data_IF_278299014456
#
_entry.id   IF_278299014456
#
_cell.length_a   1.000
_cell.length_b   1.000
_cell.length_c   1.000
_cell.angle_alpha   90.00
_cell.angle_beta   90.00
_cell.angle_gamma   90.00
#
_symmetry.space_group_name_H-M   'P 1'
#
loop_
_entity.id
_entity.type
_entity.pdbx_description
1 polymer ?
#
# COMPACT_ATOMS: atom_id res chain seq x y z
N UNK A 1 -31.01 50.75 10.57
CA UNK A 1 -30.06 50.38 12.08
C UNK A 1 -29.11 49.69 11.99
N UNK A 2 -27.71 50.12 11.36
CA UNK A 2 -26.70 50.75 12.61
C UNK A 2 -25.81 49.32 13.82
N UNK A 3 -24.93 48.86 12.52
CA UNK A 3 -23.47 49.14 13.27
C UNK A 3 -23.03 47.78 14.75
N UNK A 4 -22.04 47.75 14.82
CA UNK A 4 -20.34 47.99 14.03
C UNK A 4 -19.93 46.58 14.23
N UNK A 5 -18.97 45.98 13.38
CA UNK A 5 -17.44 46.27 13.21
C UNK A 5 -16.41 45.62 14.39
N UNK A 6 -15.66 44.83 13.69
CA UNK A 6 -14.28 44.76 13.78
C UNK A 6 -13.44 44.53 15.21
N UNK A 7 -12.99 43.20 14.91
CA UNK A 7 -11.05 43.51 15.60
C UNK A 7 -10.12 42.75 15.25
N UNK A 8 -9.42 42.96 14.28
CA UNK A 8 -8.25 42.38 13.32
C UNK A 8 -7.04 42.08 14.55
N UNK A 9 -5.98 41.25 14.29
CA UNK A 9 -4.64 41.46 14.76
C UNK A 9 -3.80 40.55 14.09
N UNK A 10 -2.65 41.41 13.37
CA UNK A 10 -1.87 41.09 12.42
C UNK A 10 -0.25 41.44 13.35
N UNK A 11 0.86 40.85 12.88
CA UNK A 11 2.25 41.58 13.52
C UNK A 11 2.39 40.13 14.35
N UNK A 12 3.80 39.59 14.30
CA UNK A 12 5.40 39.82 13.43
C UNK A 12 5.75 39.18 12.60
N UNK A 13 6.77 39.76 11.81
CA UNK A 13 7.94 39.42 10.81
C UNK A 13 9.39 39.25 11.12
N UNK A 14 10.20 38.32 11.79
CA UNK A 14 11.07 38.51 11.31
C UNK A 14 12.28 36.89 11.53
N UNK A 15 12.90 36.75 10.49
CA UNK A 15 13.78 37.34 9.75
C UNK A 15 15.37 37.03 10.02
N UNK A 16 15.83 35.90 9.32
CA UNK A 16 17.63 35.56 9.19
C UNK A 16 17.71 34.86 8.18
N UNK A 17 18.74 35.10 7.44
CA UNK A 17 18.98 34.88 5.85
C UNK A 17 20.58 34.28 6.37
N UNK A 18 20.93 33.15 5.86
CA UNK A 18 22.02 32.75 5.83
C UNK A 18 22.42 31.66 4.85
N UNK A 19 22.71 32.77 3.64
CA UNK A 19 23.71 31.84 2.24
C UNK A 19 25.00 31.85 2.65
N UNK A 20 25.51 30.32 2.74
CA UNK A 20 26.77 30.14 2.63
C UNK A 20 27.29 29.63 1.42
N UNK A 21 27.94 30.57 0.88
CA UNK A 21 28.40 30.17 -0.86
C UNK A 21 30.06 29.73 0.06
N UNK A 22 30.86 28.89 -0.36
CA UNK A 22 32.08 28.62 -0.71
C UNK A 22 32.64 28.59 -1.89
N UNK A 23 33.68 29.94 -1.99
CA UNK A 23 33.68 29.46 -3.76
C UNK A 23 35.32 29.18 -3.93
N UNK A 24 35.75 28.51 -4.82
CA UNK A 24 36.91 28.14 -5.53
C UNK A 24 38.20 28.49 -5.15
N UNK A 25 38.71 26.99 -5.38
CA UNK A 25 40.59 27.32 -5.27
C UNK A 25 41.01 26.73 -6.44
N UNK A 26 41.01 27.26 -7.83
CA UNK A 26 41.80 26.44 -9.16
C UNK A 26 43.39 26.55 -8.85
N UNK A 27 43.68 25.43 -9.34
CA UNK A 27 45.37 25.81 -10.05
C UNK A 27 45.71 24.43 -10.55
N UNK A 28 46.87 24.38 -11.73
CA UNK A 28 46.67 23.35 -12.79
C UNK A 28 47.32 22.42 -12.49
N UNK A 29 47.07 21.01 -13.25
CA UNK A 29 48.29 20.38 -14.15
C UNK A 29 48.40 20.03 -15.33
N UNK A 30 48.93 20.85 -16.48
CA UNK A 30 48.45 20.54 -17.35
C UNK A 30 49.84 19.76 -17.97
N UNK A 31 49.44 18.12 -18.17
CA UNK A 31 50.88 17.58 -19.31
C UNK A 31 49.99 16.98 -20.27
N UNK A 32 49.76 17.12 -21.74
CA UNK A 32 49.30 16.98 -22.60
C UNK A 32 50.00 15.28 -23.39
N UNK A 33 49.43 15.22 -24.43
CA UNK A 33 49.96 13.96 -25.15
C UNK A 33 49.94 12.33 -24.76
N UNK A 34 48.76 11.83 -25.59
CA UNK A 34 48.94 10.69 -26.74
C UNK A 34 47.92 10.07 -27.01
N UNK A 35 47.41 10.38 -28.31
CA UNK A 35 46.44 9.53 -28.65
C UNK A 35 45.73 8.13 -28.80
N UNK A 36 44.96 7.60 -28.67
CA UNK A 36 44.27 6.33 -29.39
C UNK A 36 42.60 6.50 -29.04
N UNK A 37 41.57 5.84 -30.26
CA UNK A 37 40.17 6.16 -30.18
C UNK A 37 39.90 5.04 -28.94
N UNK A 38 39.33 4.94 -27.70
CA UNK A 38 38.85 4.70 -27.20
C UNK A 38 37.39 4.28 -27.12
N UNK A 39 36.56 3.32 -27.47
CA UNK A 39 35.13 3.34 -27.52
C UNK A 39 34.29 3.45 -26.46
N UNK A 40 33.32 4.87 -27.32
CA UNK A 40 31.90 5.30 -26.45
C UNK A 40 31.24 4.10 -25.63
N UNK A 41 31.45 3.74 -24.88
CA UNK A 41 30.46 2.56 -24.14
C UNK A 41 29.21 3.72 -23.59
N UNK A 42 27.99 3.52 -24.93
CA UNK A 42 27.04 3.56 -24.80
C UNK A 42 26.19 3.05 -23.63
N UNK A 43 26.39 3.30 -22.71
CA UNK A 43 25.79 2.77 -21.08
C UNK A 43 24.15 3.03 -21.42
N UNK A 44 23.34 1.97 -21.93
CA UNK A 44 22.09 1.85 -21.70
C UNK A 44 21.60 1.86 -20.38
N UNK A 45 21.32 2.69 -20.06
CA UNK A 45 20.37 2.46 -18.44
C UNK A 45 19.47 2.20 -18.31
N UNK A 46 18.42 1.33 -18.31
CA UNK A 46 16.79 1.60 -18.32
C UNK A 46 16.06 0.21 -17.89
N UNK A 47 16.49 -0.86 -18.15
CA UNK A 47 15.98 -2.01 -18.01
C UNK A 47 16.04 -2.41 -16.20
N UNK A 48 17.07 -2.50 -15.75
CA UNK A 48 17.84 -3.26 -14.34
C UNK A 48 17.53 -1.83 -13.36
N UNK A 49 18.08 -0.74 -13.41
CA UNK A 49 18.11 0.36 -12.37
C UNK A 49 16.42 0.69 -12.12
N UNK A 50 15.40 0.46 -13.39
CA UNK A 50 14.05 0.44 -12.91
C UNK A 50 13.45 -0.81 -12.43
N UNK A 51 14.13 -1.63 -12.71
CA UNK A 51 13.14 -3.10 -12.27
C UNK A 51 13.88 -2.83 -10.94
N UNK A 52 14.84 -2.92 -10.39
CA UNK A 52 15.47 -2.66 -8.94
C UNK A 52 14.77 -1.61 -8.54
N UNK A 53 14.12 -0.56 -8.99
CA UNK A 53 13.36 0.76 -8.02
C UNK A 53 12.10 0.18 -8.09
N UNK A 54 11.56 -0.59 -9.06
CA UNK A 54 10.24 -1.01 -8.91
C UNK A 54 10.13 -2.00 -7.86
N UNK A 55 11.36 -3.38 -7.84
CA UNK A 55 11.03 -4.42 -6.57
C UNK A 55 11.70 -3.57 -5.31
N UNK A 56 12.05 -2.74 -5.38
CA UNK A 56 12.44 -1.50 -3.49
C UNK A 56 11.03 -0.96 -3.80
N UNK A 57 10.08 -0.19 -4.45
CA UNK A 57 9.08 0.32 -4.01
C UNK A 57 8.13 -0.82 -3.62
N UNK A 58 8.16 -2.20 -4.65
CA UNK A 58 7.03 -3.11 -4.03
C UNK A 58 7.51 -3.70 -2.77
N UNK A 59 8.87 -4.08 -2.05
CA UNK A 59 9.29 -4.65 -1.11
C UNK A 59 8.71 -3.70 0.22
N UNK A 60 9.01 -2.34 0.05
CA UNK A 60 9.08 -1.11 0.90
C UNK A 60 7.07 -1.30 1.09
N UNK A 61 6.21 -1.29 -0.01
CA UNK A 61 4.92 -1.37 0.10
C UNK A 61 4.21 -2.81 1.08
N UNK A 62 5.30 -3.48 0.81
CA UNK A 62 4.74 -5.17 1.62
C UNK A 62 5.33 -5.06 2.88
N UNK A 63 6.21 -4.54 3.33
CA UNK A 63 6.99 -4.66 4.53
C UNK A 63 5.86 -3.32 5.41
N UNK A 64 5.05 -2.53 4.78
CA UNK A 64 4.36 -2.10 5.37
C UNK A 64 2.93 -1.95 5.71
N UNK A 65 2.51 -3.01 4.84
CA UNK A 65 1.58 -3.84 4.72
C UNK A 65 1.48 -4.45 5.64
N UNK A 66 2.28 -5.58 6.29
CA UNK A 66 3.04 -6.51 6.68
C UNK A 66 3.19 -5.84 8.44
N UNK A 67 3.49 -4.45 8.46
CA UNK A 67 2.96 -3.39 9.79
C UNK A 67 2.21 -3.48 10.10
N UNK A 68 1.30 -2.66 9.29
CA UNK A 68 -0.20 -2.70 9.34
C UNK A 68 -0.99 -4.04 9.96
N UNK A 69 -0.78 -5.00 9.42
CA UNK A 69 -1.59 -5.71 9.84
C UNK A 69 -1.37 -6.22 10.96
N UNK A 70 0.36 -6.17 11.54
CA UNK A 70 0.40 -6.46 13.13
C UNK A 70 -0.15 -5.99 14.32
N UNK A 71 -1.05 -4.78 13.38
CA UNK A 71 -2.17 -4.02 14.97
C UNK A 71 -3.28 -4.45 14.12
N UNK A 72 -3.66 -5.36 12.99
CA UNK A 72 -4.96 -5.37 12.55
C UNK A 72 -5.18 -4.17 11.64
N UNK A 73 -4.43 -3.52 11.01
CA UNK A 73 -5.38 -2.88 9.96
C UNK A 73 -4.92 -3.01 8.14
N UNK A 74 -5.29 -2.25 7.72
CA UNK A 74 -4.48 -2.26 6.11
C UNK A 74 -4.24 -1.12 5.52
N UNK A 75 -3.63 -0.72 4.40
CA UNK A 75 -3.58 0.20 3.65
C UNK A 75 -4.77 1.00 3.35
N UNK A 76 -4.91 2.40 3.49
CA UNK A 76 -6.13 3.07 2.52
C UNK A 76 -7.33 3.08 4.13
N UNK A 77 -7.45 2.42 5.20
CA UNK A 77 -8.53 2.30 5.75
C UNK A 77 -8.18 2.69 7.32
N UNK A 78 -9.24 3.24 7.78
CA UNK A 78 -8.66 3.71 9.53
C UNK A 78 -9.86 2.89 10.67
N UNK A 79 -9.47 1.15 9.98
CA UNK A 79 -10.38 0.34 10.95
C UNK A 79 -9.65 -0.87 11.27
N UNK A 80 -10.10 -1.37 12.60
CA UNK A 80 -8.49 -2.54 12.74
C UNK A 80 -9.76 -4.16 13.01
N UNK A 81 -9.30 -5.17 12.21
CA UNK A 81 -10.04 -6.09 12.19
C UNK A 81 -10.09 -6.66 13.83
N UNK A 82 -11.23 -7.18 14.24
CA UNK A 82 -11.56 -7.56 15.48
C UNK A 82 -11.80 -6.94 16.29
N UNK A 83 -11.73 -5.26 15.94
CA UNK A 83 -12.25 -4.32 16.94
C UNK A 83 -13.30 -3.08 16.09
N UNK A 84 -13.39 -3.10 15.04
CA UNK A 84 -14.30 -1.75 14.50
C UNK A 84 -15.60 -2.36 14.62
N UNK A 85 -16.41 -1.78 14.68
CA UNK A 85 -17.81 -2.28 14.18
C UNK A 85 -18.08 -1.42 12.77
N UNK A 86 -18.68 -2.24 12.25
CA UNK A 86 -19.88 -2.17 10.57
C UNK A 86 -19.97 -0.63 10.96
N UNK A 87 -20.86 -0.33 11.91
CA UNK A 87 -21.56 0.57 11.64
C UNK A 87 -20.71 2.25 11.55
N UNK A 88 -19.39 2.29 12.37
CA UNK A 88 -18.26 3.36 12.42
C UNK A 88 -17.87 3.21 10.46
N UNK A 89 -18.10 2.14 9.49
CA UNK A 89 -17.64 2.46 8.32
C UNK A 89 -18.99 2.83 7.65
N UNK A 90 -20.73 2.48 8.34
CA UNK A 90 -21.59 2.65 7.70
C UNK A 90 -21.59 4.51 8.00
N UNK A 91 -21.65 5.09 8.82
CA UNK A 91 -21.15 6.27 9.55
C UNK A 91 -21.01 7.45 8.29
N UNK A 92 -19.36 6.69 7.99
CA UNK A 92 -18.31 7.46 7.20
C UNK A 92 -18.58 7.39 5.93
N UNK A 93 -19.12 6.12 5.63
CA UNK A 93 -19.12 5.95 3.82
C UNK A 93 -20.55 5.61 3.27
N UNK A 94 -21.58 5.88 4.18
CA UNK A 94 -23.19 5.13 3.45
C UNK A 94 -23.09 3.70 3.75
N UNK A 95 -24.00 3.09 3.08
CA UNK A 95 -24.37 1.91 2.84
C UNK A 95 -23.59 1.24 1.75
N UNK A 96 -22.94 -0.32 1.67
CA UNK A 96 -22.04 -0.86 0.73
C UNK A 96 -22.96 -0.86 -0.53
N UNK A 97 -22.10 -1.15 -1.55
CA UNK A 97 -23.22 -1.66 -2.61
C UNK A 97 -23.56 -3.50 -2.47
N UNK A 98 -23.03 -3.60 -1.77
CA UNK A 98 -23.34 -5.51 -1.59
C UNK A 98 -23.22 -5.91 -0.52
N UNK A 99 -24.37 -6.28 -0.03
CA UNK A 99 -24.48 -6.75 1.34
C UNK A 99 -24.64 -6.55 2.56
N UNK A 100 -25.14 -5.03 2.71
CA UNK A 100 -25.68 -4.30 4.00
C UNK A 100 -26.83 -4.52 4.12
N UNK A 101 -27.64 -5.56 3.54
CA UNK A 101 -29.25 -5.88 4.05
C UNK A 101 -29.07 -7.54 4.28
N UNK A 102 -27.90 -8.04 4.74
CA UNK A 102 -27.25 -9.67 4.97
C UNK A 102 -27.30 -9.31 6.23
N UNK A 103 -27.69 -10.40 6.95
CA UNK A 103 -28.14 -10.72 8.55
C UNK A 103 -27.07 -12.00 9.17
N UNK A 104 -25.94 -11.71 10.38
CA UNK A 104 -25.24 -13.06 11.19
C UNK A 104 -23.67 -12.32 10.16
N UNK A 105 -23.12 -13.55 9.44
CA UNK A 105 -21.79 -13.43 9.55
C UNK A 105 -21.78 -13.54 7.77
N UNK A 106 -21.18 -12.34 7.38
CA UNK A 106 -21.38 -11.90 5.97
C UNK A 106 -20.38 -11.32 5.41
N UNK A 107 -20.60 -10.43 4.14
CA UNK A 107 -19.51 -9.71 3.50
C UNK A 107 -19.95 -8.32 3.22
N UNK A 108 -19.56 -7.04 3.57
CA UNK A 108 -20.06 -5.92 2.39
C UNK A 108 -18.76 -5.47 1.84
N UNK A 109 -18.75 -5.03 1.09
CA UNK A 109 -17.92 -4.33 -0.11
C UNK A 109 -18.41 -3.01 -0.50
N UNK A 110 -17.71 -2.10 -0.71
CA UNK A 110 -17.18 -0.79 -0.91
C UNK A 110 -16.17 -0.78 -2.43
N UNK A 111 -16.98 0.46 -3.37
CA UNK A 111 -16.12 0.41 -4.59
C UNK A 111 -16.41 1.35 -4.58
N UNK A 112 -15.45 2.31 -4.61
CA UNK A 112 -15.31 4.19 -4.63
C UNK A 112 -15.02 4.30 -6.38
N UNK A 113 -15.07 3.15 -7.43
CA UNK A 113 -14.93 3.75 -8.55
C UNK A 113 -13.58 4.73 -8.94
N UNK A 114 -13.53 4.76 -10.36
CA UNK A 114 -12.57 5.74 -10.31
C UNK A 114 -11.44 5.66 -10.32
N UNK A 115 -10.67 4.21 -9.74
CA UNK A 115 -9.42 4.32 -9.34
C UNK A 115 -9.09 4.09 -7.68
N UNK A 116 -10.07 4.62 -7.13
CA UNK A 116 -9.87 4.60 -6.16
C UNK A 116 -9.76 3.39 -5.25
N UNK A 117 -10.08 2.42 -5.65
CA UNK A 117 -10.29 0.70 -5.15
C UNK A 117 -10.81 0.34 -4.70
N UNK A 118 -11.51 -0.75 -4.20
CA UNK A 118 -12.27 -1.03 -3.66
C UNK A 118 -11.80 -2.09 -2.05
N UNK A 119 -12.75 -1.93 -1.22
CA UNK A 119 -12.39 -2.61 0.32
C UNK A 119 -13.74 -3.42 0.68
N UNK A 120 -13.40 -4.46 1.32
CA UNK A 120 -14.52 -5.61 1.60
C UNK A 120 -14.59 -5.95 3.34
N UNK A 121 -15.46 -6.58 3.48
CA UNK A 121 -15.47 -6.38 5.22
C UNK A 121 -16.05 -7.56 5.40
N UNK A 122 -15.33 -8.46 6.21
CA UNK A 122 -15.87 -9.67 6.57
C UNK A 122 -16.70 -9.24 8.27
N UNK A 123 -18.09 -9.49 8.44
CA UNK A 123 -18.88 -8.72 9.89
C UNK A 123 -19.71 -10.15 10.05
N UNK A 124 -19.39 -10.29 11.58
CA UNK A 124 -19.40 -11.40 12.53
C UNK A 124 -21.55 -10.66 12.99
N UNK A 125 -21.33 -11.86 13.40
CA UNK A 125 -23.32 -11.72 13.81
C UNK A 125 -23.21 -10.50 15.11
N UNK A 126 -22.23 -10.19 15.74
CA UNK A 126 -22.46 -9.31 16.33
C UNK A 126 -21.96 -7.61 15.75
N UNK A 127 -22.09 -7.31 13.98
CA UNK A 127 -21.93 -6.08 14.01
C UNK A 127 -20.26 -5.71 13.98
N UNK A 128 -19.35 -6.28 14.32
CA UNK A 128 -18.09 -6.53 14.54
C UNK A 128 -16.97 -7.11 12.83
N UNK A 129 -16.40 -6.35 12.51
CA UNK A 129 -15.45 -6.36 11.25
C UNK A 129 -14.25 -7.20 11.91
N UNK A 130 -14.20 -8.65 11.60
CA UNK A 130 -13.08 -9.58 11.77
C UNK A 130 -12.15 -9.40 10.92
N UNK A 131 -12.56 -9.08 8.94
CA UNK A 131 -11.64 -9.26 8.19
C UNK A 131 -11.94 -8.48 6.93
N UNK A 132 -10.49 -7.60 6.62
CA UNK A 132 -10.47 -6.62 6.27
C UNK A 132 -10.21 -6.77 4.99
N UNK A 133 -10.52 -6.50 4.01
CA UNK A 133 -9.66 -6.59 2.46
C UNK A 133 -9.90 -5.32 1.43
N UNK A 134 -8.33 -5.29 1.23
CA UNK A 134 -8.18 -4.33 0.32
C UNK A 134 -7.75 -5.10 -1.44
N UNK A 135 -8.87 -4.55 -2.32
CA UNK A 135 -9.18 -4.78 -3.37
C UNK A 135 -7.95 -4.04 -4.57
N UNK A 136 -6.98 -3.11 -3.66
CA UNK A 136 -6.30 -2.46 -4.27
C UNK A 136 -6.90 -0.79 -5.44
N UNK A 137 -6.31 -0.70 -6.09
CA UNK A 137 -6.61 0.64 -7.21
C UNK A 137 -7.07 -0.11 -8.77
N UNK A 138 -7.91 -0.32 -9.22
CA UNK A 138 -8.13 -1.17 -9.90
C UNK A 138 -7.95 -0.36 -11.45
N UNK A 139 -7.58 1.08 -11.50
CA UNK A 139 -7.08 1.30 -13.11
C UNK A 139 -5.68 0.81 -13.27
N UNK A 140 -4.93 0.82 -12.22
CA UNK A 140 -3.38 0.68 -12.44
C UNK A 140 -2.59 -0.18 -11.83
N UNK A 141 -2.16 -1.41 -12.36
CA UNK A 141 -1.56 -2.65 -11.83
C UNK A 141 -0.09 -2.14 -11.56
N UNK A 142 0.43 -1.11 -11.53
CA UNK A 142 1.82 -1.09 -11.63
C UNK A 142 1.80 -0.15 -10.18
N UNK A 143 1.28 -0.22 -9.36
CA UNK A 143 0.91 0.79 -8.17
C UNK A 143 0.38 -0.35 -7.00
N UNK A 144 0.15 0.42 -5.77
CA UNK A 144 -0.89 -0.46 -4.83
C UNK A 144 -0.84 -2.15 -4.76
N UNK A 145 -2.01 -2.73 -4.32
CA UNK A 145 -1.71 -4.06 -4.31
C UNK A 145 -1.63 -5.09 -5.39
N UNK A 146 -2.43 -4.31 -6.63
CA UNK A 146 -2.20 -4.76 -7.71
C UNK A 146 -0.72 -5.42 -8.61
N UNK A 147 0.32 -4.26 -8.12
CA UNK A 147 1.48 -3.94 -8.28
C UNK A 147 2.56 -5.34 -7.97
N UNK A 148 1.61 -5.84 -6.77
CA UNK A 148 2.43 -7.20 -5.69
C UNK A 148 2.21 -8.60 -6.52
N UNK A 149 3.45 -9.65 -6.72
CA UNK A 149 3.04 -11.00 -6.74
C UNK A 149 3.49 -11.80 -5.65
N UNK A 150 3.19 -12.84 -5.97
CA UNK A 150 3.92 -13.99 -4.74
C UNK A 150 4.93 -13.99 -4.74
N UNK A 151 6.29 -13.51 -5.61
CA UNK A 151 7.26 -14.25 -5.79
C UNK A 151 7.97 -12.59 -5.25
N UNK A 152 7.70 -11.55 -4.99
CA UNK A 152 7.86 -10.16 -4.64
C UNK A 152 7.56 -10.57 -3.24
N UNK A 153 6.42 -11.35 -3.08
CA UNK A 153 6.12 -11.17 -1.69
C UNK A 153 6.72 -12.16 -0.88
N UNK A 154 7.54 -12.99 -1.39
CA UNK A 154 8.17 -14.15 -0.91
C UNK A 154 9.81 -13.45 -0.62
N UNK A 155 10.13 -13.01 -1.45
CA UNK A 155 11.73 -11.85 -1.91
C UNK A 155 11.74 -11.26 -0.70
N UNK A 156 10.77 -10.33 0.09
CA UNK A 156 10.59 -9.36 0.76
C UNK A 156 10.34 -9.76 2.23
N UNK A 157 9.31 -11.14 2.74
CA UNK A 157 8.96 -11.56 4.15
C UNK A 157 9.23 -13.16 4.59
N UNK A 158 10.23 -13.23 3.28
CA UNK A 158 10.06 -15.29 3.56
C UNK A 158 9.40 -16.20 2.96
N UNK A 159 9.42 -17.08 3.26
CA UNK A 159 8.01 -18.57 3.31
C UNK A 159 6.56 -17.89 3.95
N UNK A 160 5.26 -17.86 3.04
CA UNK A 160 4.41 -17.99 4.22
C UNK A 160 4.52 -19.19 5.28
N UNK A 161 3.62 -19.16 6.47
CA UNK A 161 3.45 -20.26 7.39
C UNK A 161 2.84 -21.13 6.75
N UNK A 162 1.78 -20.51 5.58
CA UNK A 162 0.81 -21.54 4.89
C UNK A 162 0.60 -20.74 3.84
N UNK A 163 0.53 -22.33 2.86
CA UNK A 163 -0.64 -21.40 1.70
C UNK A 163 -1.78 -22.17 1.77
N UNK A 164 -2.62 -21.66 1.46
CA UNK A 164 -4.24 -21.82 0.92
C UNK A 164 -4.79 -21.99 -0.11
N UNK A 165 -5.68 -22.57 -0.47
CA UNK A 165 -6.24 -22.75 -2.17
C UNK A 165 -7.98 -22.75 -1.92
N UNK A 166 -8.49 -21.64 -2.85
CA UNK A 166 -9.67 -21.55 -2.35
C UNK A 166 -10.66 -21.48 -4.15
N UNK A 167 -10.98 -22.32 -4.25
CA UNK A 167 -11.27 -22.19 -6.21
C UNK A 167 -10.31 -21.61 -6.78
N UNK A 168 -10.10 -21.18 -7.60
CA UNK A 168 -8.78 -20.78 -8.58
C UNK A 168 -7.76 -20.02 -7.79
N UNK A 169 -8.28 -19.46 -6.42
CA UNK A 169 -7.41 -18.53 -5.71
C UNK A 169 -5.96 -19.13 -5.02
N UNK A 170 -5.08 -19.04 -5.07
CA UNK A 170 -4.02 -19.06 -4.10
C UNK A 170 -3.73 -18.13 -3.05
N UNK A 171 -3.27 -18.26 -1.64
CA UNK A 171 -3.44 -17.84 -0.96
C UNK A 171 -2.14 -17.94 0.31
N UNK A 172 -1.11 -16.90 -0.02
CA UNK A 172 -0.17 -17.02 0.90
C UNK A 172 -0.32 -16.29 2.61
N UNK A 173 -0.47 -16.90 3.50
CA UNK A 173 -0.71 -16.99 4.96
C UNK A 173 0.30 -16.30 5.64
N UNK A 174 0.22 -15.50 6.46
CA UNK A 174 1.40 -14.97 7.33
C UNK A 174 0.60 -14.67 8.39
N UNK A 175 1.75 -14.35 9.37
CA UNK A 175 1.18 -14.52 11.51
C UNK A 175 1.83 -13.06 11.50
N UNK A 176 1.67 -12.18 11.09
CA UNK A 176 2.59 -10.65 11.39
C UNK A 176 2.28 -10.52 12.87
N UNK A 177 1.05 -10.76 13.73
CA UNK A 177 0.94 -11.06 15.37
C UNK A 177 0.34 -12.29 15.70
N UNK A 178 0.13 -12.53 16.70
CA UNK A 178 -0.57 -13.57 17.72
C UNK A 178 -2.11 -13.38 17.23
N UNK A 179 -2.67 -12.48 17.16
CA UNK A 179 -4.14 -12.13 17.13
C UNK A 179 -4.37 -11.56 15.53
N UNK A 180 -3.64 -12.06 14.46
CA UNK A 180 -3.97 -11.37 13.25
C UNK A 180 -3.49 -12.29 12.15
N UNK A 181 -3.94 -12.77 10.91
CA UNK A 181 -3.51 -13.41 9.92
C UNK A 181 -3.27 -12.41 8.75
N UNK A 182 -2.40 -12.27 8.30
CA UNK A 182 -2.26 -11.29 6.78
C UNK A 182 -2.52 -12.55 5.32
N UNK A 183 -3.19 -11.91 4.84
CA UNK A 183 -3.18 -13.33 3.37
C UNK A 183 -2.75 -12.02 2.21
N UNK A 184 -2.20 -12.70 1.26
CA UNK A 184 -1.98 -12.12 0.02
C UNK A 184 -2.96 -13.35 -0.81
N UNK A 185 -3.42 -13.19 -1.84
CA UNK A 185 -3.98 -13.46 -2.66
C UNK A 185 -4.73 -12.94 -4.15
N UNK A 186 -4.30 -14.18 -4.71
CA UNK A 186 -4.01 -14.10 -6.27
C UNK A 186 -4.16 -15.32 -7.07
N UNK A 187 -4.02 -15.23 -8.03
CA UNK A 187 -4.73 -16.68 -8.61
C UNK A 187 -3.65 -17.47 -8.61
N UNK A 188 -4.04 -18.78 -8.88
CA UNK A 188 -3.51 -19.81 -8.67
C UNK A 188 -2.81 -20.22 -9.85
N UNK A 189 -3.35 -20.24 -11.07
CA UNK A 189 -2.64 -20.54 -12.50
C UNK A 189 -2.90 -19.11 -13.64
N UNK A 190 -1.50 -18.90 -13.85
CA UNK A 190 -2.09 -17.53 -15.13
C UNK A 190 -1.57 -17.95 -16.35
N UNK A 191 -2.46 -18.10 -17.83
CA UNK A 191 -1.95 -17.82 -18.89
C UNK A 191 -0.68 -17.74 -19.31
N UNK A 192 0.05 -18.41 -20.30
CA UNK A 192 1.31 -18.50 -20.43
C UNK A 192 2.25 -16.98 -21.02
N UNK A 193 2.73 -16.89 -20.58
CA UNK A 193 3.49 -15.31 -20.64
C UNK A 193 2.98 -14.31 -19.52
N UNK A 194 1.96 -14.13 -18.70
CA UNK A 194 1.07 -13.47 -18.23
C UNK A 194 2.47 -13.47 -16.39
N UNK A 195 1.74 -12.77 -16.29
CA UNK A 195 1.94 -12.48 -14.12
C UNK A 195 0.94 -12.56 -13.62
N UNK A 196 1.35 -13.51 -12.59
CA UNK A 196 0.29 -13.69 -11.45
C UNK A 196 0.33 -12.64 -10.43
N UNK A 197 -0.25 -11.56 -10.60
CA UNK A 197 -0.71 -10.20 -9.96
C UNK A 197 -1.52 -10.48 -8.44
N UNK A 198 -1.07 -10.45 -7.11
CA UNK A 198 -1.91 -10.19 -6.22
C UNK A 198 -3.53 -9.26 -6.59
N UNK A 199 -4.61 -9.89 -6.00
CA UNK A 199 -5.42 -9.53 -6.47
C UNK A 199 -6.00 -9.17 -5.46
N UNK A 200 -6.14 -9.00 -3.95
CA UNK A 200 -6.55 -8.31 -2.67
C UNK A 200 -5.63 -9.23 -1.45
N UNK A 201 -5.26 -8.21 -0.94
CA UNK A 201 -4.68 -8.44 0.46
C UNK A 201 -5.79 -8.75 1.73
N UNK A 202 -5.87 -9.22 2.34
CA UNK A 202 -7.09 -9.28 3.88
C UNK A 202 -6.12 -9.63 5.30
N UNK A 203 -6.68 -9.05 6.08
CA UNK A 203 -6.35 -8.71 7.44
C UNK A 203 -7.35 -9.37 8.44
N UNK A 204 -7.06 -10.96 9.21
CA UNK A 204 -8.18 -11.61 9.70
C UNK A 204 -7.57 -11.30 10.99
N UNK A 205 -8.96 -10.75 12.18
CA UNK A 205 -9.09 -11.48 13.61
C UNK A 205 -9.53 -12.77 13.72
N UNK A 206 -8.89 -13.63 14.41
CA UNK A 206 -9.08 -14.71 14.85
C UNK A 206 -10.59 -14.45 16.33
N UNK A 207 -9.98 -13.65 16.29
CA UNK A 207 -10.95 -12.96 17.58
C UNK A 207 -11.53 -11.92 17.64
N UNK A 208 -12.66 -11.79 16.60
CA UNK A 208 -13.20 -10.36 17.10
C UNK A 208 -14.55 -10.36 18.54
N UNK A 209 -13.70 -9.18 19.21
CA UNK A 209 -14.50 -8.94 20.02
C UNK A 209 -16.10 -9.14 20.53
N UNK A 210 -16.73 -10.08 21.19
CA UNK A 210 -17.91 -10.52 21.46
C UNK A 210 -18.42 -10.08 22.87
#
# INVERSE_FOLDING_TARGET
MNNKSKLVNKIALAGLIAVSTIAATSSPNVHAASATPIATPTATPTASAAQSLSAQKGSTYINTIYKLASVGKIPGLNAIAGKTPISAVHYKWGEPEVGGKLKGNHYELYNFGMGQGAYGFGINKSGVIYDLRNFGQSIDQTVGVKSLTFASVIQTLGKPKEVRFSGTDKIYVYSPAKAYELKFVGPSTVAKGKVAHIDHINVYAAKANT
#
